data_IF_190122806004
#
_entry.id   IF_190122806004
#
_cell.length_a   1.000
_cell.length_b   1.000
_cell.length_c   1.000
_cell.angle_alpha   90.00
_cell.angle_beta   90.00
_cell.angle_gamma   90.00
#
_symmetry.space_group_name_H-M   'P 1'
#
loop_
_entity.id
_entity.type
_entity.pdbx_description
1 polymer ?
#
# COMPACT_ATOMS: atom_id res chain seq x y z
N UNK A 1 -3.79 -8.47 -0.67
CA UNK A 1 -3.34 -7.21 -1.17
C UNK A 1 -3.78 -6.17 -0.64
N UNK A 2 -2.79 -5.06 -0.55
CA UNK A 2 -3.25 -3.99 0.61
C UNK A 2 -3.29 -3.21 -0.08
N UNK A 3 -3.61 -1.62 -0.38
CA UNK A 3 -3.18 -0.31 -0.62
C UNK A 3 -4.02 0.88 0.19
N UNK A 4 -3.12 1.79 0.79
CA UNK A 4 -3.61 2.93 1.31
C UNK A 4 -2.85 4.33 0.67
N UNK A 5 -3.85 4.81 1.27
CA UNK A 5 -3.88 6.65 0.46
C UNK A 5 -3.57 7.71 1.50
N UNK A 6 -3.05 8.64 1.44
CA UNK A 6 -3.29 10.12 1.94
C UNK A 6 -2.86 11.29 0.68
N UNK A 7 -3.50 12.35 0.37
CA UNK A 7 -3.35 13.47 -0.73
C UNK A 7 -2.64 12.14 -2.04
N UNK A 8 -1.64 13.04 -2.15
CA UNK A 8 -0.77 12.40 -3.35
C UNK A 8 0.27 11.09 -3.23
N UNK A 9 -0.21 11.16 -2.05
CA UNK A 9 0.99 9.51 -1.54
C UNK A 9 -0.35 8.42 -1.48
N UNK A 10 0.53 7.18 -1.94
CA UNK A 10 0.09 5.80 -2.04
C UNK A 10 0.88 4.56 -1.28
N UNK A 11 0.71 4.03 -0.83
CA UNK A 11 1.47 2.41 -0.35
C UNK A 11 0.52 1.36 -1.11
N UNK A 12 1.80 0.04 -0.95
CA UNK A 12 1.01 -0.83 -1.94
C UNK A 12 2.19 -2.40 -1.17
N UNK A 13 1.30 -3.25 -0.31
CA UNK A 13 2.14 -4.19 -0.40
C UNK A 13 1.11 -5.33 -0.21
N UNK A 14 1.78 -6.78 -0.55
CA UNK A 14 1.05 -8.11 -0.83
C UNK A 14 1.35 -8.95 0.55
N UNK A 15 0.29 -9.29 1.35
CA UNK A 15 -0.24 -10.09 2.68
C UNK A 15 -0.56 -11.31 2.60
N UNK A 16 0.17 -12.27 2.60
CA UNK A 16 -0.15 -13.69 3.06
C UNK A 16 -0.80 -13.98 4.56
N UNK A 17 -1.76 -15.15 4.47
CA UNK A 17 -2.27 -15.29 5.81
C UNK A 17 -1.06 -15.18 7.07
N UNK A 18 0.02 -16.45 6.59
CA UNK A 18 1.35 -16.74 7.31
C UNK A 18 2.51 -14.83 7.44
N UNK A 19 1.96 -13.95 7.10
CA UNK A 19 2.73 -12.90 7.14
C UNK A 19 2.54 -12.03 7.93
N UNK A 20 3.11 -11.06 9.26
CA UNK A 20 2.81 -10.47 10.40
C UNK A 20 2.09 -9.02 9.73
N UNK A 21 1.72 -9.11 8.56
CA UNK A 21 0.80 -8.00 7.75
C UNK A 21 0.92 -6.24 8.42
N UNK A 22 0.31 -5.83 8.45
CA UNK A 22 0.35 -4.45 8.57
C UNK A 22 0.85 -3.95 9.89
N UNK A 23 1.11 -5.31 10.95
CA UNK A 23 1.78 -4.42 12.33
C UNK A 23 3.32 -4.19 11.92
N UNK A 24 3.61 -4.60 10.43
CA UNK A 24 4.86 -4.06 10.00
C UNK A 24 4.78 -2.61 9.83
N UNK A 25 3.78 -2.40 9.43
CA UNK A 25 4.07 -0.65 8.77
C UNK A 25 3.45 0.27 10.21
N UNK A 26 2.26 0.36 11.03
CA UNK A 26 1.20 0.63 11.49
C UNK A 26 1.78 0.23 13.08
N UNK A 27 2.19 -0.73 13.35
CA UNK A 27 2.83 -1.19 14.88
C UNK A 27 1.07 -1.87 15.09
N UNK A 28 1.13 -1.87 16.55
CA UNK A 28 -0.11 -2.61 17.28
C UNK A 28 -0.93 -1.99 16.92
N UNK A 29 -2.33 -2.79 16.60
CA UNK A 29 -3.84 -2.11 16.36
C UNK A 29 -4.17 -1.70 17.61
N UNK A 30 -3.33 -1.76 19.27
CA UNK A 30 -4.01 -0.63 20.27
C UNK A 30 -3.72 0.65 20.02
N UNK A 31 -2.81 1.03 19.41
CA UNK A 31 -2.77 2.56 19.32
C UNK A 31 -2.51 3.12 18.06
N UNK A 32 -3.61 2.64 17.31
CA UNK A 32 -3.80 3.09 15.71
C UNK A 32 -5.19 4.26 16.25
N UNK A 33 -4.67 5.10 15.22
CA UNK A 33 -5.96 5.98 14.93
C UNK A 33 -7.29 5.74 14.64
N UNK A 34 -8.41 6.69 14.91
CA UNK A 34 -9.88 6.59 14.41
C UNK A 34 -9.58 7.07 12.90
N UNK A 35 -8.77 7.89 12.23
CA UNK A 35 -8.68 8.28 11.21
C UNK A 35 -7.35 8.16 10.87
N UNK A 36 -7.04 8.00 9.65
CA UNK A 36 -6.00 7.88 8.78
C UNK A 36 -6.04 9.66 8.14
N UNK A 37 -4.40 10.04 7.81
CA UNK A 37 -4.11 10.60 7.32
C UNK A 37 -4.77 11.68 6.37
N UNK A 38 -5.61 10.72 5.24
CA UNK A 38 -6.40 11.18 4.45
C UNK A 38 -7.48 12.19 5.24
N UNK A 39 -7.71 12.51 6.39
CA UNK A 39 -9.00 13.17 7.10
C UNK A 39 -7.93 14.63 6.64
N UNK A 40 -7.16 14.66 6.65
CA UNK A 40 -6.25 16.04 6.25
C UNK A 40 -5.32 16.32 5.08
N UNK A 41 -5.14 14.89 4.40
CA UNK A 41 -4.50 15.51 3.35
C UNK A 41 -5.61 15.26 1.97
N UNK A 42 -6.85 14.51 2.55
CA UNK A 42 -7.78 14.22 1.57
C UNK A 42 -7.59 13.22 0.98
N UNK A 43 -8.38 12.61 -0.41
CA UNK A 43 -8.22 11.68 -1.04
C UNK A 43 -8.58 12.02 -2.68
N UNK A 44 -7.96 12.88 -3.40
CA UNK A 44 -7.90 13.16 -4.48
C UNK A 44 -7.90 12.15 -5.47
N UNK A 45 -9.25 12.05 -6.51
CA UNK A 45 -9.59 10.65 -7.00
C UNK A 45 -8.74 9.80 -8.22
N UNK A 46 -7.14 10.51 -8.23
CA UNK A 46 -6.22 9.86 -9.12
C UNK A 46 -5.65 8.99 -8.21
N UNK A 47 -4.78 9.21 -7.05
CA UNK A 47 -4.16 8.43 -6.08
C UNK A 47 -5.04 6.92 -5.86
N UNK A 48 -6.17 7.37 -5.33
CA UNK A 48 -6.78 5.66 -4.80
C UNK A 48 -7.04 5.16 -6.62
N UNK A 49 -7.46 5.29 -7.53
CA UNK A 49 -7.35 4.82 -9.10
C UNK A 49 -5.81 4.05 -9.26
N UNK A 50 -4.68 4.94 -9.26
CA UNK A 50 -3.20 4.28 -9.56
C UNK A 50 -3.21 3.00 -8.42
N UNK A 51 -3.48 3.17 -7.42
CA UNK A 51 -2.94 2.26 -6.01
C UNK A 51 -3.92 1.59 -6.63
N UNK A 52 -5.09 1.01 -6.85
CA UNK A 52 -5.93 0.02 -6.90
C UNK A 52 -5.71 -0.56 -8.10
N UNK A 53 -5.23 0.30 -9.46
CA UNK A 53 -4.83 -0.71 -10.41
C UNK A 53 -3.28 -1.71 -10.32
N UNK A 54 -2.81 -1.00 -9.08
CA UNK A 54 -1.55 -1.86 -8.60
C UNK A 54 -1.87 -3.09 -8.17
N UNK A 55 -3.02 -2.32 -7.37
CA UNK A 55 -3.26 -3.88 -6.37
C UNK A 55 -3.80 -4.95 -7.30
N UNK A 56 -4.56 -4.57 -8.26
CA UNK A 56 -5.04 -5.69 -9.46
C UNK A 56 -4.06 -6.13 -9.81
N UNK A 57 -2.71 -5.82 -10.32
CA UNK A 57 -1.93 -6.00 -11.17
C UNK A 57 -0.82 -7.22 -10.34
N UNK A 58 -1.08 -6.97 -8.59
CA UNK A 58 -0.96 -7.79 -7.47
C UNK A 58 -1.08 -8.90 -8.00
N UNK A 59 -2.47 -8.99 -7.89
CA UNK A 59 -3.90 -10.12 -7.70
C UNK A 59 -3.21 -11.20 -9.17
N UNK A 60 -3.18 -10.18 -10.49
CA UNK A 60 -3.08 -10.97 -11.35
C UNK A 60 -1.61 -12.10 -11.58
N UNK A 61 -0.80 -11.29 -10.61
CA UNK A 61 0.74 -11.87 -10.49
C UNK A 61 0.95 -13.39 -9.65
N UNK A 62 -0.25 -13.08 -8.38
CA UNK A 62 -0.49 -14.27 -7.05
C UNK A 62 -1.35 -15.47 -7.98
N UNK A 63 -2.14 -15.23 -8.75
CA UNK A 63 -3.09 -15.83 -9.64
C UNK A 63 -2.08 -16.50 -10.28
N UNK A 64 -2.09 -15.60 -11.07
CA UNK A 64 -0.56 -16.68 -12.70
C UNK A 64 0.64 -16.73 -11.84
N UNK A 65 0.91 -17.02 -10.78
CA UNK A 65 2.28 -17.28 -10.14
C UNK A 65 3.56 -16.62 -10.66
N UNK A 66 3.30 -15.34 -11.15
CA UNK A 66 4.32 -14.66 -12.06
C UNK A 66 4.87 -13.62 -11.03
N UNK A 67 6.41 -13.41 -11.75
CA UNK A 67 6.53 -11.58 -11.03
C UNK A 67 7.48 -12.32 -9.68
N UNK A 68 7.91 -10.96 -9.14
CA UNK A 68 7.63 -11.00 -7.82
C UNK A 68 6.87 -9.94 -7.33
N UNK A 69 6.43 -10.38 -5.67
CA UNK A 69 5.08 -9.88 -5.27
C UNK A 69 5.65 -9.00 -4.04
N UNK A 70 5.02 -7.64 -4.37
CA UNK A 70 5.80 -6.89 -2.85
C UNK A 70 5.35 -7.25 -1.35
N UNK A 71 5.69 -8.94 -1.36
CA UNK A 71 5.41 -9.55 -0.21
C UNK A 71 6.45 -8.94 0.79
N UNK A 72 6.46 -8.73 2.08
CA UNK A 72 7.68 -8.34 2.86
C UNK A 72 8.22 -6.62 2.52
N UNK A 73 7.56 -6.15 1.55
CA UNK A 73 8.13 -4.89 0.81
C UNK A 73 6.87 -4.18 0.90
N UNK A 74 7.28 -2.69 0.95
CA UNK A 74 6.40 -1.92 0.55
C UNK A 74 6.33 -1.24 -0.65
N UNK A 75 5.81 -0.76 -1.68
CA UNK A 75 5.53 0.10 -2.33
C UNK A 75 5.26 1.40 -2.06
N UNK A 76 6.25 2.51 -1.54
CA UNK A 76 4.97 3.82 -1.40
C UNK A 76 5.82 4.75 -2.78
N UNK A 77 4.70 5.21 -3.15
CA UNK A 77 4.58 6.16 -4.37
C UNK A 77 4.23 7.62 -3.58
N UNK A 78 4.65 8.97 -4.19
CA UNK A 78 4.47 10.18 -3.69
C UNK A 78 4.36 10.84 -5.49
N UNK A 79 3.03 11.16 -5.81
CA UNK A 79 2.81 11.46 -6.92
C UNK A 79 2.89 12.85 -7.22
N UNK A 80 2.94 13.92 -6.29
CA UNK A 80 3.40 15.08 -6.31
C UNK A 80 4.52 15.10 -6.33
N UNK A 81 5.63 15.13 -5.59
CA UNK A 81 7.17 14.33 -5.93
C UNK A 81 7.74 13.56 -7.22
N UNK A 82 6.56 12.88 -7.65
CA UNK A 82 6.93 11.93 -8.77
C UNK A 82 8.34 11.12 -7.94
N UNK A 83 8.67 10.44 -7.04
CA UNK A 83 9.01 9.16 -6.27
C UNK A 83 8.28 8.00 -6.33
N UNK A 84 8.89 7.07 -6.32
CA UNK A 84 8.31 5.25 -6.23
C UNK A 84 9.15 5.47 -5.40
N UNK A 85 8.99 4.57 -4.12
CA UNK A 85 10.39 3.91 -3.76
C UNK A 85 9.56 2.36 -3.18
N UNK A 86 10.64 1.39 -2.82
CA UNK A 86 10.44 -0.45 -2.34
C UNK A 86 11.38 0.02 -0.92
N UNK A 87 10.56 -0.25 0.34
CA UNK A 87 11.35 -0.95 1.68
C UNK A 87 10.92 -1.74 1.94
N UNK A 88 11.87 -2.47 2.51
CA UNK A 88 12.12 -3.73 3.47
C UNK A 88 11.01 -3.81 4.50
N UNK A 89 10.21 -4.83 4.82
CA UNK A 89 8.99 -5.05 6.02
C UNK A 89 9.52 -5.79 6.76
#
# INVERSE_FOLDING_TARGET
VHGAIAGFNGQLTTIFPEDKGLELIYGSSKDLPEHGSEAELGAPTVTPALIASLEAQEVVKILLKRGKLFRNRLLYIDIEDGTMEILNL
#
